data_IF_317624899470
#
_entry.id   IF_317624899470
#
_cell.length_a   1.000
_cell.length_b   1.000
_cell.length_c   1.000
_cell.angle_alpha   90.00
_cell.angle_beta   90.00
_cell.angle_gamma   90.00
#
_symmetry.space_group_name_H-M   'P 1'
#
loop_
_entity.id
_entity.type
_entity.pdbx_description
1 polymer ?
#
# COMPACT_ATOMS: atom_id res chain seq x y z
N UNK A 1 -46.58 -12.81 17.71
CA UNK A 1 -46.22 -11.21 17.70
C UNK A 1 -44.69 -11.04 18.05
N UNK A 2 -44.10 -10.68 17.28
CA UNK A 2 -42.92 -9.31 16.98
C UNK A 2 -42.85 -8.61 17.89
N UNK A 3 -41.44 -8.39 18.88
CA UNK A 3 -40.95 -7.39 18.95
C UNK A 3 -40.04 -6.75 18.72
N UNK A 4 -39.98 -5.40 18.08
CA UNK A 4 -39.39 -5.29 17.09
C UNK A 4 -38.20 -4.35 17.62
N UNK A 5 -36.77 -5.05 16.95
CA UNK A 5 -35.72 -4.16 17.44
C UNK A 5 -35.73 -2.94 16.89
N UNK A 6 -36.05 -2.07 17.33
CA UNK A 6 -36.01 -0.54 16.75
C UNK A 6 -34.88 0.19 17.79
N UNK A 7 -34.09 0.54 17.32
CA UNK A 7 -32.75 1.45 18.64
C UNK A 7 -31.74 1.37 18.03
N UNK A 8 -31.33 0.93 16.90
CA UNK A 8 -29.65 0.69 16.73
C UNK A 8 -29.10 1.48 15.06
N UNK A 9 -30.42 2.30 15.12
CA UNK A 9 -29.60 3.08 13.74
C UNK A 9 -29.56 4.58 13.49
N UNK A 10 -29.49 4.82 14.85
CA UNK A 10 -29.20 6.77 15.31
C UNK A 10 -27.87 6.86 15.83
N UNK A 11 -26.69 7.16 14.83
CA UNK A 11 -25.72 7.81 15.16
C UNK A 11 -24.74 7.76 14.41
N UNK A 12 -24.53 6.98 13.12
CA UNK A 12 -23.11 7.66 12.44
C UNK A 12 -23.58 9.44 11.91
N UNK A 13 -22.96 9.64 13.06
CA UNK A 13 -22.06 11.37 12.21
C UNK A 13 -21.47 11.17 10.77
N UNK A 14 -21.99 11.40 10.16
CA UNK A 14 -21.12 10.77 8.44
C UNK A 14 -19.76 12.11 8.95
N UNK A 15 -18.93 12.14 9.28
CA UNK A 15 -18.03 12.63 9.42
C UNK A 15 -17.76 12.97 7.83
N UNK A 16 -17.07 13.80 7.12
CA UNK A 16 -17.14 13.65 5.60
C UNK A 16 -15.34 12.81 5.51
N UNK A 17 -15.51 11.77 4.74
CA UNK A 17 -14.68 11.45 4.83
C UNK A 17 -13.20 12.14 4.27
N UNK A 18 -12.33 12.02 5.60
CA UNK A 18 -11.01 12.87 5.40
C UNK A 18 -10.10 11.91 4.87
N UNK A 19 -10.44 12.06 3.40
CA UNK A 19 -9.15 11.35 2.16
C UNK A 19 -8.04 11.05 2.63
N UNK A 20 -7.64 10.06 2.00
CA UNK A 20 -6.02 9.56 2.44
C UNK A 20 -5.15 9.62 1.40
N UNK A 21 -5.60 10.15 -0.05
CA UNK A 21 -4.70 10.38 -1.24
C UNK A 21 -3.91 11.84 -1.40
N UNK A 22 -2.95 12.06 -1.53
CA UNK A 22 -2.27 13.02 -1.53
C UNK A 22 -3.07 14.04 -2.90
N UNK A 23 -2.52 15.13 -2.61
CA UNK A 23 -3.04 16.13 -3.74
C UNK A 23 -1.97 16.31 -4.63
N UNK A 24 -2.01 16.46 -6.16
CA UNK A 24 -1.54 17.31 -7.23
C UNK A 24 -1.08 18.46 -7.56
N UNK A 25 -0.66 19.29 -7.47
CA UNK A 25 -0.18 20.26 -8.08
C UNK A 25 -0.16 20.46 -9.51
N UNK A 26 -1.11 20.95 -10.09
CA UNK A 26 -0.71 21.37 -11.33
C UNK A 26 0.72 21.58 -12.01
N UNK A 27 1.12 22.63 -11.66
CA UNK A 27 2.43 23.30 -11.83
C UNK A 27 3.56 22.04 -12.03
N UNK A 28 3.21 21.23 -10.89
CA UNK A 28 3.98 19.91 -10.72
C UNK A 28 4.07 19.13 -12.03
N UNK A 29 2.70 18.81 -12.17
CA UNK A 29 2.70 17.78 -13.74
C UNK A 29 3.16 18.70 -14.69
N UNK A 30 2.76 20.40 -15.28
CA UNK A 30 3.64 20.51 -16.00
C UNK A 30 4.44 20.94 -16.47
N UNK A 31 5.37 21.01 -15.18
CA UNK A 31 6.85 21.06 -15.22
C UNK A 31 7.41 19.53 -14.51
N UNK A 32 6.36 18.55 -15.08
CA UNK A 32 7.38 17.04 -15.56
C UNK A 32 7.96 16.79 -16.63
N UNK A 33 9.14 17.00 -16.39
CA UNK A 33 10.12 16.68 -18.04
C UNK A 33 10.58 15.07 -17.54
N UNK A 34 10.79 14.51 -18.72
CA UNK A 34 11.38 13.16 -18.69
C UNK A 34 12.72 13.42 -18.31
N UNK A 35 12.56 12.12 -17.31
CA UNK A 35 13.89 11.92 -16.21
C UNK A 35 14.19 10.36 -16.23
N UNK A 36 15.37 9.89 -16.24
CA UNK A 36 15.69 8.70 -15.14
C UNK A 36 15.43 7.41 -15.13
N UNK A 37 14.13 6.96 -14.96
CA UNK A 37 14.05 6.11 -14.16
C UNK A 37 14.71 6.17 -12.36
N UNK A 38 13.79 6.15 -11.38
CA UNK A 38 14.45 6.71 -10.06
C UNK A 38 14.70 5.63 -9.44
N UNK A 39 14.31 4.29 -10.30
CA UNK A 39 14.55 2.96 -9.38
C UNK A 39 14.48 2.10 -10.44
N UNK A 40 15.63 1.96 -11.18
CA UNK A 40 15.96 0.92 -11.74
C UNK A 40 16.20 -0.19 -11.96
N UNK A 41 16.69 -0.70 -11.07
CA UNK A 41 17.09 -1.98 -10.50
C UNK A 41 15.87 -2.95 -10.04
N UNK A 42 14.56 -2.31 -9.77
CA UNK A 42 13.62 -2.65 -9.38
C UNK A 42 12.38 -2.69 -10.52
N UNK A 43 11.85 -3.81 -10.57
CA UNK A 43 10.61 -4.03 -11.62
C UNK A 43 9.34 -2.54 -11.22
N UNK A 44 9.10 -1.55 -11.62
CA UNK A 44 8.12 -0.64 -12.10
C UNK A 44 6.60 -1.45 -12.42
N UNK A 45 6.19 -1.03 -11.20
CA UNK A 45 4.83 -1.44 -10.96
C UNK A 45 3.62 0.00 -10.83
N UNK A 46 2.80 -0.41 -11.30
CA UNK A 46 1.43 0.61 -11.02
C UNK A 46 0.81 0.69 -9.22
N UNK A 47 0.81 -0.61 -8.67
CA UNK A 47 0.84 -0.67 -7.24
C UNK A 47 1.31 -1.88 -6.76
N UNK A 48 0.91 -1.94 -5.60
CA UNK A 48 1.49 -3.40 -4.69
C UNK A 48 0.44 -4.87 -5.21
N UNK A 49 -0.67 -4.39 -6.00
CA UNK A 49 -1.24 -5.29 -6.34
C UNK A 49 -1.00 -6.03 -7.75
N UNK A 50 -0.56 -5.05 -8.50
CA UNK A 50 0.30 -5.38 -10.05
C UNK A 50 1.05 -6.53 -9.33
N UNK A 51 2.25 -6.06 -8.29
CA UNK A 51 3.21 -6.61 -7.75
C UNK A 51 2.67 -7.95 -7.30
N UNK A 52 1.66 -8.12 -6.48
CA UNK A 52 1.33 -9.72 -5.87
C UNK A 52 0.89 -10.36 -7.07
N UNK A 53 0.49 -9.40 -8.29
CA UNK A 53 -0.10 -10.28 -9.55
C UNK A 53 0.69 -11.18 -10.15
N UNK A 54 2.04 -10.33 -10.19
CA UNK A 54 2.99 -10.51 -11.01
C UNK A 54 4.10 -11.80 -9.93
N UNK A 55 4.20 -12.39 -8.74
CA UNK A 55 4.19 -13.00 -7.76
C UNK A 55 3.88 -13.77 -7.44
N UNK A 56 2.03 -14.13 -7.83
CA UNK A 56 1.13 -14.81 -7.58
C UNK A 56 1.68 -15.57 -9.11
N UNK A 57 2.07 -15.19 -10.29
CA UNK A 57 2.09 -15.96 -11.08
C UNK A 57 3.62 -16.96 -10.97
N UNK A 58 4.45 -16.41 -10.28
CA UNK A 58 5.94 -16.92 -10.60
C UNK A 58 5.96 -17.78 -9.75
N UNK A 59 5.05 -17.48 -8.23
CA UNK A 59 4.91 -18.55 -7.07
C UNK A 59 3.97 -19.40 -7.34
N UNK A 60 3.47 -19.96 -8.07
CA UNK A 60 2.29 -21.25 -8.04
C UNK A 60 2.27 -21.69 -6.44
N UNK A 61 1.49 -21.75 -6.01
CA UNK A 61 1.36 -22.80 -4.31
C UNK A 61 0.39 -22.35 -3.24
N UNK A 62 0.24 -22.65 -2.53
CA UNK A 62 -0.27 -22.15 -1.46
C UNK A 62 0.66 -21.20 -0.82
N UNK A 63 -0.78 -19.65 -0.18
CA UNK A 63 0.47 -19.28 0.71
C UNK A 63 -0.40 -18.54 2.01
N UNK A 64 0.63 -18.26 3.14
CA UNK A 64 0.27 -17.95 4.10
C UNK A 64 0.45 -16.46 4.52
N UNK A 65 -1.01 -15.84 4.71
CA UNK A 65 -1.11 -14.03 5.13
C UNK A 65 -0.99 -13.75 5.89
N UNK A 66 -0.71 -13.02 6.98
CA UNK A 66 -1.59 -12.19 7.91
C UNK A 66 -3.00 -11.85 8.07
N UNK A 67 -3.72 -12.82 9.45
CA UNK A 67 -5.19 -12.38 9.48
C UNK A 67 -5.24 -11.05 9.49
N UNK A 68 -4.54 -9.71 9.71
CA UNK A 68 -5.19 -8.90 9.61
C UNK A 68 -4.05 -8.35 8.55
N UNK A 69 -4.74 -8.08 7.28
CA UNK A 69 -4.52 -7.17 6.03
C UNK A 69 -5.66 -6.45 5.86
N UNK A 70 -5.31 -6.05 4.18
CA UNK A 70 -6.57 -4.97 3.36
C UNK A 70 -7.32 -5.90 2.68
N UNK A 71 -8.35 -6.58 2.08
CA UNK A 71 -8.58 -7.53 1.05
C UNK A 71 -8.10 -7.21 -0.55
N UNK A 72 -7.72 -6.01 -0.40
CA UNK A 72 -6.95 -5.82 -1.87
C UNK A 72 -6.25 -6.74 -2.31
N UNK A 73 -5.66 -7.03 -0.99
CA UNK A 73 -3.84 -8.08 -1.20
C UNK A 73 -4.45 -8.97 -1.41
N UNK A 74 -5.64 -10.01 -1.02
CA UNK A 74 -6.28 -11.19 -1.32
C UNK A 74 -6.44 -11.23 -2.84
N UNK A 75 -6.83 -10.40 -3.39
CA UNK A 75 -7.45 -10.37 -4.97
C UNK A 75 -6.84 -10.86 -6.10
N UNK A 76 -5.08 -10.13 -6.14
CA UNK A 76 -4.55 -10.55 -6.85
C UNK A 76 -4.18 -11.98 -6.84
N UNK A 77 -4.04 -12.97 -5.69
CA UNK A 77 -4.47 -14.11 -5.31
C UNK A 77 -5.31 -14.88 -5.42
N UNK A 78 -6.69 -14.68 -5.16
CA UNK A 78 -7.88 -15.13 -5.68
C UNK A 78 -8.06 -15.06 -7.53
N UNK A 79 -7.79 -13.92 -8.05
CA UNK A 79 -7.81 -13.81 -9.55
C UNK A 79 -6.40 -15.30 -10.33
N UNK A 80 -5.29 -15.37 -9.56
CA UNK A 80 -4.79 -16.27 -9.51
C UNK A 80 -5.08 -17.54 -9.25
N UNK A 81 -6.10 -17.78 -8.72
CA UNK A 81 -6.44 -19.10 -7.97
C UNK A 81 -5.26 -19.69 -7.09
N UNK A 82 -4.62 -19.15 -6.32
CA UNK A 82 -3.65 -19.05 -5.38
C UNK A 82 -4.51 -19.43 -4.15
N UNK A 83 -4.49 -20.76 -3.77
CA UNK A 83 -4.78 -21.11 -2.17
C UNK A 83 -4.25 -20.06 -1.56
N UNK A 84 -4.75 -19.49 -0.76
CA UNK A 84 -4.16 -18.74 0.97
C UNK A 84 -4.74 -19.30 2.26
N UNK A 85 -3.96 -19.28 3.24
CA UNK A 85 -4.49 -19.41 4.71
C UNK A 85 -3.95 -18.26 5.61
N UNK A 86 -4.51 -18.26 6.72
CA UNK A 86 -4.34 -16.70 8.06
C UNK A 86 -3.50 -17.26 8.95
N UNK A 87 -2.02 -16.97 9.17
CA UNK A 87 -1.75 -17.04 10.50
C UNK A 87 -1.78 -15.96 11.22
N UNK A 88 -2.19 -16.54 12.58
CA UNK A 88 -2.98 -14.90 13.70
C UNK A 88 -1.78 -13.81 14.19
N UNK A 89 -2.95 -12.74 13.93
CA UNK A 89 -1.53 -11.21 14.10
C UNK A 89 -2.68 -11.07 15.71
N UNK A 90 -1.04 -10.33 16.53
CA UNK A 90 -1.99 -10.03 17.95
C UNK A 90 -2.95 -8.61 17.67
N UNK A 91 -3.75 -8.47 19.08
CA UNK A 91 -3.64 -6.93 18.90
C UNK A 91 -3.06 -5.93 18.85
N UNK A 92 -1.53 -6.46 19.43
CA UNK A 92 -0.52 -5.81 19.28
C UNK A 92 0.00 -5.26 17.62
N UNK A 93 -0.22 -6.49 16.52
CA UNK A 93 0.29 -6.06 15.30
C UNK A 93 1.51 -6.40 15.06
N UNK A 94 1.65 -7.27 16.14
CA UNK A 94 2.53 -8.55 16.09
C UNK A 94 2.29 -9.95 15.70
N UNK A 95 3.11 -10.35 14.95
CA UNK A 95 2.85 -11.57 13.86
C UNK A 95 2.73 -13.27 15.02
N UNK A 96 1.94 -14.21 15.55
CA UNK A 96 2.15 -15.18 16.54
C UNK A 96 3.64 -16.41 15.35
N UNK A 97 4.20 -15.90 15.40
CA UNK A 97 5.18 -16.44 15.12
C UNK A 97 5.57 -17.90 15.01
N UNK A 98 5.16 -18.69 16.36
CA UNK A 98 5.33 -19.58 16.78
C UNK A 98 3.73 -20.63 16.49
N UNK A 99 3.27 -19.63 15.65
CA UNK A 99 2.00 -20.06 14.86
C UNK A 99 2.49 -20.54 13.60
N UNK A 100 2.64 -19.37 13.03
CA UNK A 100 3.30 -19.31 11.86
C UNK A 100 4.09 -20.59 10.90
N UNK A 101 5.51 -20.71 11.99
CA UNK A 101 6.58 -21.37 12.09
C UNK A 101 5.79 -23.03 12.12
N UNK A 102 5.12 -23.34 12.47
CA UNK A 102 3.95 -24.81 12.99
C UNK A 102 3.23 -24.63 11.90
N UNK A 103 2.52 -23.69 11.00
CA UNK A 103 1.84 -23.58 9.86
C UNK A 103 3.03 -23.69 8.50
N UNK A 104 4.17 -23.12 8.67
CA UNK A 104 4.98 -23.73 7.63
C UNK A 104 5.80 -25.40 7.47
N UNK A 105 5.88 -25.91 8.79
CA UNK A 105 6.34 -26.93 8.79
C UNK A 105 4.90 -27.96 8.87
N UNK A 106 4.04 -28.05 8.96
CA UNK A 106 3.15 -28.81 8.18
C UNK A 106 1.78 -28.68 7.19
N UNK A 107 2.30 -27.19 6.59
CA UNK A 107 1.89 -27.24 5.17
C UNK A 107 2.23 -26.99 4.06
N UNK A 108 3.80 -26.92 4.25
CA UNK A 108 4.95 -26.53 3.51
C UNK A 108 4.16 -25.39 2.20
N UNK A 109 3.96 -23.97 2.55
CA UNK A 109 3.34 -23.37 1.85
C UNK A 109 4.67 -23.01 0.68
N UNK A 110 4.13 -22.18 -0.26
CA UNK A 110 5.27 -22.00 -1.74
C UNK A 110 5.26 -20.09 -1.01
N UNK A 111 4.63 -19.55 -0.30
CA UNK A 111 4.96 -18.22 -0.28
C UNK A 111 4.21 -17.49 1.35
N UNK A 112 5.03 -17.01 2.16
CA UNK A 112 4.28 -16.60 3.14
C UNK A 112 4.57 -14.83 2.63
N UNK A 113 3.36 -13.75 3.57
CA UNK A 113 3.26 -11.94 3.34
C UNK A 113 4.00 -12.04 4.33
N UNK A 114 4.68 -10.92 4.93
CA UNK A 114 4.83 -10.44 5.96
C UNK A 114 4.76 -8.98 5.19
N UNK A 115 3.77 -7.91 6.96
CA UNK A 115 3.38 -6.77 5.90
C UNK A 115 4.31 -5.73 7.28
N UNK A 116 4.56 -4.68 6.80
CA UNK A 116 4.96 -3.90 7.74
C UNK A 116 4.44 -2.73 8.28
N UNK A 117 3.06 -3.22 9.29
CA UNK A 117 1.96 -2.32 9.51
C UNK A 117 2.62 -1.06 9.65
N UNK A 118 1.70 -0.05 9.54
CA UNK A 118 1.91 1.29 9.46
C UNK A 118 3.26 2.32 9.01
N UNK A 119 4.19 1.14 8.15
CA UNK A 119 5.60 1.55 7.96
C UNK A 119 6.45 1.46 9.02
N UNK A 120 5.98 0.44 10.15
CA UNK A 120 7.40 -0.47 11.31
C UNK A 120 7.47 -1.48 10.97
N UNK A 121 8.70 -2.61 10.37
CA UNK A 121 8.97 -3.67 9.95
C UNK A 121 8.83 -4.32 11.58
N UNK A 122 8.48 -5.68 11.25
CA UNK A 122 8.30 -6.99 12.66
C UNK A 122 9.81 -6.35 13.12
N UNK A 123 9.87 -5.80 14.44
CA UNK A 123 10.96 -6.45 15.60
C UNK A 123 12.15 -7.37 14.98
N UNK A 124 13.21 -6.80 15.55
CA UNK A 124 14.34 -7.19 14.99
C UNK A 124 14.34 -9.07 15.19
N UNK A 125 13.89 -9.49 16.56
CA UNK A 125 13.92 -10.85 17.26
C UNK A 125 13.14 -11.25 15.81
N UNK A 126 11.56 -11.13 15.71
CA UNK A 126 10.85 -11.16 14.89
C UNK A 126 11.28 -11.49 13.19
N UNK A 127 12.00 -10.42 13.03
CA UNK A 127 12.72 -10.02 11.43
C UNK A 127 13.24 -10.65 11.02
N UNK A 128 14.39 -11.82 12.29
CA UNK A 128 15.03 -12.61 12.01
C UNK A 128 14.28 -14.11 11.68
N UNK A 129 13.22 -13.97 12.91
CA UNK A 129 12.76 -15.38 12.40
C UNK A 129 11.92 -15.81 11.15
N UNK A 130 11.44 -14.46 10.27
CA UNK A 130 10.66 -14.60 9.25
C UNK A 130 11.82 -14.97 8.33
N UNK A 131 13.12 -14.45 8.67
CA UNK A 131 14.15 -14.48 7.16
C UNK A 131 14.76 -15.90 7.46
N UNK A 132 14.09 -16.69 8.54
CA UNK A 132 14.69 -18.27 8.97
C UNK A 132 13.89 -19.01 7.92
N UNK A 133 12.83 -18.70 7.69
CA UNK A 133 11.48 -19.06 6.97
C UNK A 133 12.06 -19.27 5.36
N UNK A 134 12.72 -18.35 4.86
CA UNK A 134 13.57 -18.80 3.99
C UNK A 134 13.89 -19.97 3.34
N UNK A 135 14.26 -20.48 4.14
CA UNK A 135 15.33 -22.16 3.84
C UNK A 135 13.83 -22.36 3.42
N UNK A 136 12.74 -22.69 3.63
CA UNK A 136 11.26 -23.35 3.59
C UNK A 136 10.27 -22.49 2.11
N UNK A 137 10.35 -21.45 2.31
CA UNK A 137 9.19 -20.98 1.03
C UNK A 137 10.03 -19.50 0.96
N UNK A 138 8.78 -18.98 -0.19
CA UNK A 138 9.37 -17.65 -0.26
C UNK A 138 8.79 -17.08 0.80
N UNK A 139 9.32 -15.87 1.24
CA UNK A 139 9.46 -14.38 2.04
C UNK A 139 8.97 -13.28 1.29
N UNK A 140 7.53 -12.71 1.37
CA UNK A 140 7.16 -11.74 0.78
C UNK A 140 6.83 -10.56 1.94
N UNK A 141 7.33 -9.60 1.42
CA UNK A 141 7.36 -7.89 2.45
C UNK A 141 6.80 -7.51 1.62
N UNK A 142 5.48 -6.59 2.31
CA UNK A 142 4.23 -5.52 2.11
C UNK A 142 4.80 -4.61 2.68
N UNK A 143 5.69 -3.50 2.02
CA UNK A 143 6.51 -2.60 2.45
C UNK A 143 5.02 -1.22 1.68
N UNK A 144 3.84 -1.43 1.50
CA UNK A 144 3.21 -0.32 1.19
C UNK A 144 2.52 0.66 1.91
N UNK A 145 2.81 -0.13 3.11
CA UNK A 145 2.29 1.01 4.52
C UNK A 145 3.97 1.39 4.70
N UNK A 146 5.56 1.13 4.98
CA UNK A 146 6.06 1.49 5.11
C UNK A 146 7.37 1.71 4.34
N UNK A 147 6.79 2.53 3.21
CA UNK A 147 7.28 3.55 2.24
C UNK A 147 8.53 2.82 1.46
N UNK A 148 9.17 1.66 1.88
CA UNK A 148 10.56 1.97 1.17
C UNK A 148 11.53 3.39 1.05
N UNK A 149 11.09 3.93 1.15
CA UNK A 149 11.99 5.60 1.05
C UNK A 149 12.65 6.03 2.30
N UNK A 150 11.95 5.12 3.63
CA UNK A 150 12.83 5.48 4.67
C UNK A 150 14.30 5.71 4.59
N UNK A 151 14.70 6.60 4.49
CA UNK A 151 16.62 6.82 3.83
C UNK A 151 17.56 5.71 5.05
N UNK A 152 19.11 6.17 4.91
CA UNK A 152 19.75 5.18 3.94
C UNK A 152 20.06 3.67 4.85
N UNK A 153 19.38 3.81 5.92
CA UNK A 153 19.28 2.03 6.67
C UNK A 153 17.98 1.98 6.83
N UNK A 154 17.55 1.37 4.99
CA UNK A 154 15.84 1.03 5.08
C UNK A 154 15.53 0.01 5.98
N UNK A 155 14.59 0.15 6.69
CA UNK A 155 14.25 -1.07 7.76
C UNK A 155 13.45 -1.96 7.06
N UNK A 156 12.92 -1.62 6.29
CA UNK A 156 11.58 -2.06 5.67
C UNK A 156 12.41 -2.37 3.64
N UNK A 157 12.15 -3.96 3.99
CA UNK A 157 12.73 -4.67 2.10
C UNK A 157 13.98 -5.51 3.02
N UNK A 158 14.29 -5.56 3.90
CA UNK A 158 15.54 -6.16 4.64
C UNK A 158 14.80 -7.75 4.89
N UNK A 159 13.43 -8.06 4.92
CA UNK A 159 13.00 -9.46 5.34
C UNK A 159 13.15 -10.23 4.16
N UNK A 160 12.18 -10.00 3.10
CA UNK A 160 12.03 -10.54 2.26
C UNK A 160 12.70 -11.08 1.12
N UNK A 161 12.62 -12.17 0.43
CA UNK A 161 13.09 -12.70 -0.98
C UNK A 161 12.41 -11.72 -1.94
N UNK A 162 11.11 -11.26 -1.69
CA UNK A 162 10.52 -10.48 -2.47
C UNK A 162 9.79 -9.47 -1.54
N UNK A 163 10.04 -8.32 -2.35
CA UNK A 163 9.36 -7.08 -1.42
C UNK A 163 8.80 -5.82 -2.47
N UNK A 164 7.37 -5.46 -1.96
CA UNK A 164 6.97 -4.52 -2.64
C UNK A 164 6.27 -3.45 -1.98
N UNK A 165 6.29 -2.20 -3.18
CA UNK A 165 5.25 -0.70 -2.19
C UNK A 165 4.13 -0.38 -3.40
N UNK A 166 3.64 0.75 -2.93
CA UNK A 166 2.96 1.63 -3.62
C UNK A 166 2.98 3.28 -3.41
N UNK A 167 3.49 3.62 -3.94
CA UNK A 167 4.00 5.29 -4.12
C UNK A 167 2.70 5.85 -4.01
N UNK A 168 1.58 5.87 -4.69
CA UNK A 168 0.79 6.65 -4.25
C UNK A 168 -0.16 6.63 -3.08
N UNK A 169 0.33 5.83 -1.95
CA UNK A 169 -0.30 5.50 -0.73
C UNK A 169 0.60 6.70 -0.08
N UNK A 170 2.01 7.38 -0.41
CA UNK A 170 2.42 7.88 0.61
C UNK A 170 3.57 9.14 0.00
N UNK A 171 3.04 9.68 -1.30
CA UNK A 171 4.08 10.45 -2.59
C UNK A 171 3.04 10.89 -3.39
N UNK A 172 2.87 12.53 -3.51
CA UNK A 172 2.17 13.03 -4.62
C UNK A 172 2.19 11.96 -6.10
N UNK A 173 1.83 10.96 -5.78
CA UNK A 173 1.43 10.77 -7.81
C UNK A 173 0.11 9.54 -7.86
N UNK A 174 -0.39 9.60 -9.26
CA UNK A 174 -1.11 9.03 -9.02
C UNK A 174 -1.41 7.46 -9.21
N UNK A 175 0.20 6.93 -9.35
CA UNK A 175 -0.04 5.63 -9.99
C UNK A 175 1.61 5.14 -9.09
N UNK A 176 1.64 3.84 -9.60
CA UNK A 176 3.31 3.21 -9.56
C UNK A 176 3.82 2.80 -8.12
N UNK A 177 4.80 1.96 -8.26
CA UNK A 177 5.21 1.22 -7.18
C UNK A 177 6.06 0.44 -7.53
N UNK A 178 7.23 -0.97 -7.11
CA UNK A 178 8.11 -1.24 -7.00
C UNK A 178 8.16 -2.78 -6.39
N UNK A 179 8.90 -3.81 -7.06
CA UNK A 179 8.63 -5.16 -6.93
C UNK A 179 10.06 -5.39 -7.20
N UNK A 180 10.65 -5.84 -5.89
CA UNK A 180 12.40 -6.59 -5.96
C UNK A 180 12.20 -7.94 -5.66
N UNK A 181 13.43 -8.77 -6.06
CA UNK A 181 13.13 -9.95 -5.90
C UNK A 181 12.49 -10.94 -6.53
N UNK A 182 11.65 -10.54 -7.81
CA UNK A 182 11.38 -11.09 -8.81
C UNK A 182 11.50 -11.07 -10.06
N UNK A 183 11.34 -11.99 -11.39
CA UNK A 183 11.77 -11.95 -12.36
C UNK A 183 11.98 -10.25 -12.74
N UNK A 184 12.76 -10.00 -13.33
CA UNK A 184 12.35 -8.48 -14.29
C UNK A 184 11.66 -9.07 -15.67
N UNK A 185 10.50 -8.06 -15.69
CA UNK A 185 10.26 -8.10 -17.49
C UNK A 185 9.37 -6.98 -17.95
N UNK A 186 9.40 -7.09 -19.28
CA UNK A 186 8.58 -6.04 -19.10
C UNK A 186 7.08 -5.41 -19.60
N UNK A 187 6.72 -4.74 -18.58
CA UNK A 187 5.26 -4.07 -18.87
C UNK A 187 4.85 -2.84 -19.20
N UNK A 188 3.98 -2.59 -20.20
CA UNK A 188 3.47 -1.46 -20.69
C UNK A 188 3.44 -0.91 -19.98
N UNK A 189 3.71 0.49 -19.93
CA UNK A 189 3.35 1.73 -18.87
C UNK A 189 1.52 2.34 -18.95
N UNK A 190 1.19 2.53 -17.56
CA UNK A 190 0.00 2.65 -17.02
C UNK A 190 -1.05 3.59 -18.03
N UNK A 191 -2.04 3.94 -18.54
CA UNK A 191 -3.01 5.01 -18.85
C UNK A 191 -4.12 4.78 -18.66
N UNK A 192 -4.93 3.88 -18.46
CA UNK A 192 -6.21 3.71 -18.38
C UNK A 192 -6.31 4.10 -16.89
N UNK A 193 -5.76 3.45 -16.06
CA UNK A 193 -5.91 3.40 -14.24
C UNK A 193 -5.33 4.82 -13.72
N UNK A 194 -4.67 5.79 -14.47
CA UNK A 194 -4.48 7.34 -14.42
C UNK A 194 -5.37 7.98 -14.05
N UNK A 195 -6.41 7.94 -15.16
CA UNK A 195 -7.06 9.64 -15.31
C UNK A 195 -8.28 9.86 -13.98
N UNK A 196 -9.07 8.86 -13.76
CA UNK A 196 -9.75 9.45 -12.43
C UNK A 196 -8.75 9.78 -11.14
N UNK A 197 -7.85 9.11 -10.78
CA UNK A 197 -7.40 9.50 -9.74
C UNK A 197 -6.13 10.87 -10.01
N UNK A 198 -5.88 11.21 -11.59
CA UNK A 198 -4.83 12.66 -11.47
C UNK A 198 -5.81 13.36 -11.81
N UNK A 199 -7.18 13.22 -12.24
CA UNK A 199 -8.49 14.76 -12.00
C UNK A 199 -8.44 14.09 -10.56
N UNK A 200 -8.52 13.96 -9.36
CA UNK A 200 -9.02 13.77 -8.10
C UNK A 200 -8.03 14.19 -7.44
N UNK A 201 -6.93 14.08 -7.81
CA UNK A 201 -5.84 14.90 -6.97
C UNK A 201 -5.55 16.15 -7.43
N UNK A 202 -5.44 16.79 -8.50
CA UNK A 202 -5.38 17.85 -9.09
C UNK A 202 -6.94 18.85 -8.40
N UNK A 203 -8.50 18.37 -8.48
CA UNK A 203 -9.17 18.82 -7.76
C UNK A 203 -8.77 18.84 -6.02
N UNK A 204 -8.57 18.21 -5.51
CA UNK A 204 -8.53 17.84 -4.22
C UNK A 204 -7.19 18.86 -4.03
N UNK A 205 -5.92 19.22 -4.88
CA UNK A 205 -4.87 20.03 -4.75
C UNK A 205 -5.29 21.54 -5.04
N UNK A 206 -6.51 22.09 -5.89
CA UNK A 206 -7.59 23.44 -6.00
C UNK A 206 -8.11 23.41 -4.83
N UNK A 207 -9.11 22.20 -4.12
CA UNK A 207 -9.37 22.53 -3.20
C UNK A 207 -8.99 22.99 -1.87
N UNK A 208 -8.11 22.45 -1.80
CA UNK A 208 -6.93 22.45 -0.46
C UNK A 208 -6.36 23.75 -0.93
N UNK A 209 -5.66 24.54 -1.74
CA UNK A 209 -5.13 25.54 -1.71
C UNK A 209 -6.24 26.56 -1.99
N UNK A 210 -7.29 26.48 -1.42
CA UNK A 210 -8.80 27.02 -2.03
C UNK A 210 -9.37 27.75 -3.52
N UNK A 211 -8.74 27.30 -4.36
CA UNK A 211 -8.83 27.73 -5.78
C UNK A 211 -9.98 27.28 -6.16
N UNK A 212 -10.69 26.44 -5.46
CA UNK A 212 -11.79 25.78 -6.02
C UNK A 212 -12.83 25.42 -4.45
N UNK A 213 -13.86 25.55 -4.32
CA UNK A 213 -14.72 25.51 -3.03
C UNK A 213 -16.07 25.06 -3.32
N UNK A 214 -16.67 24.39 -1.73
CA UNK A 214 -17.93 24.16 -1.91
C UNK A 214 -18.10 22.62 -1.69
N UNK A 215 -18.98 22.16 -1.49
CA UNK A 215 -18.96 20.56 -1.30
C UNK A 215 -18.99 19.85 -2.29
N UNK A 216 -19.71 20.59 -3.36
CA UNK A 216 -20.21 20.36 -4.64
C UNK A 216 -18.43 19.44 -5.51
N UNK A 217 -16.92 20.19 -5.40
CA UNK A 217 -16.01 20.06 -5.56
C UNK A 217 -15.50 18.83 -4.63
N UNK A 218 -15.83 18.83 -3.18
CA UNK A 218 -15.42 17.49 -2.85
C UNK A 218 -15.42 16.65 -3.13
N UNK A 219 -17.15 16.64 -3.43
CA UNK A 219 -17.93 15.10 -3.83
C UNK A 219 -17.90 14.66 -4.96
N UNK A 220 -17.25 15.51 -6.00
CA UNK A 220 -16.48 15.00 -7.49
C UNK A 220 -15.08 14.54 -7.26
N UNK A 221 -13.87 15.30 -6.53
CA UNK A 221 -13.14 14.19 -6.07
C UNK A 221 -13.01 13.46 -5.50
N UNK A 222 -13.48 13.03 -4.52
CA UNK A 222 -14.32 11.87 -3.77
C UNK A 222 -14.33 10.61 -4.18
N UNK A 223 -15.54 11.18 -5.26
CA UNK A 223 -15.88 10.12 -6.20
C UNK A 223 -14.91 9.25 -7.53
N UNK A 224 -14.14 10.68 -8.06
CA UNK A 224 -12.70 10.41 -8.59
C UNK A 224 -11.76 9.56 -7.79
N UNK A 225 -11.89 9.89 -6.65
CA UNK A 225 -10.76 8.81 -6.22
C UNK A 225 -11.07 7.21 -5.89
N UNK A 226 -12.55 7.46 -5.69
CA UNK A 226 -13.81 6.33 -5.31
C UNK A 226 -13.03 5.19 -6.16
N UNK A 227 -13.78 5.76 -8.00
CA UNK A 227 -13.48 4.66 -8.87
C UNK A 227 -12.25 4.23 -9.44
N UNK A 228 -11.00 5.61 -8.92
CA UNK A 228 -9.97 5.11 -9.33
C UNK A 228 -9.05 4.30 -8.58
N UNK A 229 -9.94 3.55 -7.15
CA UNK A 229 -9.43 2.93 -6.66
C UNK A 229 -9.99 1.21 -6.93
N UNK A 230 -11.30 1.29 -7.04
CA UNK A 230 -12.75 0.62 -7.65
C UNK A 230 -12.16 -0.30 -8.91
N UNK A 231 -11.16 1.07 -10.41
CA UNK A 231 -10.69 0.08 -11.28
C UNK A 231 -9.37 -0.72 -11.49
N UNK A 232 -8.53 -0.29 -9.75
CA UNK A 232 -7.57 -1.10 -9.71
C UNK A 232 -7.71 -2.68 -9.24
N UNK A 233 -8.91 -3.03 -8.60
CA UNK A 233 -9.79 -3.88 -8.09
C UNK A 233 -10.67 -4.65 -9.95
N UNK A 234 -10.90 -4.02 -10.06
CA UNK A 234 -11.67 -4.53 -11.36
C UNK A 234 -10.51 -5.15 -12.17
N UNK A 235 -10.03 -4.37 -12.77
CA UNK A 235 -9.16 -4.44 -14.23
C UNK A 235 -7.88 -5.60 -13.95
N UNK A 236 -6.82 -5.27 -12.77
CA UNK A 236 -5.65 -5.28 -12.30
C UNK A 236 -4.83 -5.87 -13.27
N UNK A 237 -4.40 -4.78 -14.16
CA UNK A 237 -3.52 -4.60 -15.55
C UNK A 237 -2.24 -5.21 -14.98
N UNK A 238 -1.23 -5.90 -15.32
CA UNK A 238 -0.17 -5.62 -15.46
C UNK A 238 0.85 -4.57 -16.18
N UNK A 239 0.93 -3.52 -15.47
CA UNK A 239 1.28 -2.92 -16.19
C UNK A 239 2.67 -1.89 -15.13
N UNK A 240 3.56 -1.42 -16.16
CA UNK A 240 4.51 -0.46 -15.34
C UNK A 240 3.84 0.98 -14.98
N UNK A 241 4.38 1.56 -13.61
CA UNK A 241 4.50 3.08 -13.55
C UNK A 241 4.18 3.91 -14.76
N UNK A 242 2.91 4.55 -14.62
CA UNK A 242 2.71 5.82 -16.15
C UNK A 242 4.13 6.54 -16.22
N UNK A 243 3.87 7.25 -17.63
CA UNK A 243 5.36 8.06 -17.30
C UNK A 243 4.48 9.24 -16.44
N UNK A 244 4.13 9.89 -17.14
CA UNK A 244 3.63 11.13 -16.02
C UNK A 244 4.12 10.97 -14.01
N UNK A 245 3.78 9.71 -13.52
CA UNK A 245 3.96 9.33 -12.50
C UNK A 245 5.16 9.09 -12.24
N UNK A 246 6.73 8.60 -13.34
CA UNK A 246 7.94 8.25 -13.26
C UNK A 246 8.50 9.68 -12.72
N UNK A 247 8.09 10.76 -13.93
CA UNK A 247 8.72 11.93 -14.30
C UNK A 247 8.38 12.68 -13.04
N UNK A 248 7.14 12.52 -12.15
CA UNK A 248 6.56 13.14 -10.79
C UNK A 248 8.01 12.38 -9.81
N UNK A 249 8.15 10.98 -9.81
CA UNK A 249 8.98 10.81 -8.85
C UNK A 249 10.30 10.86 -9.01
N UNK A 250 11.03 11.14 -10.31
CA UNK A 250 11.97 11.52 -10.66
C UNK A 250 12.71 12.93 -9.96
N UNK A 251 11.38 13.86 -9.62
CA UNK A 251 12.22 15.30 -8.95
C UNK A 251 11.12 15.04 -7.49
N UNK A 252 10.69 14.32 -6.82
CA UNK A 252 10.26 14.27 -5.37
C UNK A 252 11.45 13.77 -4.54
N UNK A 253 11.75 14.86 -3.74
CA UNK A 253 12.89 14.35 -2.37
C UNK A 253 11.95 13.33 -1.68
N UNK A 254 12.59 12.39 -1.79
CA UNK A 254 12.13 11.60 -0.72
C UNK A 254 12.53 11.23 0.59
N UNK A 255 13.57 11.96 0.92
CA UNK A 255 14.42 11.70 2.08
C UNK A 255 13.34 12.87 2.74
N UNK A 256 12.58 14.12 2.31
CA UNK A 256 12.16 15.05 2.83
C UNK A 256 10.78 14.58 3.54
N UNK A 257 10.11 13.85 2.23
CA UNK A 257 8.54 13.35 2.05
C UNK A 257 8.87 11.76 3.64
N UNK A 258 9.92 11.39 3.69
CA UNK A 258 10.27 10.34 4.71
C UNK A 258 10.26 10.83 5.83
N UNK A 259 11.40 12.15 6.22
CA UNK A 259 11.14 13.03 7.30
C UNK A 259 10.03 13.48 7.61
N UNK A 260 9.21 14.03 7.04
CA UNK A 260 7.68 15.26 6.89
C UNK A 260 6.85 13.78 7.75
N UNK A 261 7.18 12.69 6.89
CA UNK A 261 5.88 11.27 7.53
C UNK A 261 6.41 11.06 8.84
N UNK A 262 7.94 11.04 9.01
CA UNK A 262 8.17 10.37 10.29
C UNK A 262 7.39 11.43 11.43
N UNK A 263 7.97 12.76 11.23
CA UNK A 263 7.70 14.10 12.02
C UNK A 263 5.88 14.51 12.06
N UNK A 264 5.21 13.98 10.96
CA UNK A 264 3.42 14.21 11.47
C UNK A 264 2.95 12.47 12.48
N UNK A 265 3.85 11.82 12.00
CA UNK A 265 3.66 10.41 12.98
C UNK A 265 3.91 10.97 14.60
N UNK A 266 5.28 11.91 14.81
CA UNK A 266 5.48 11.77 16.54
C UNK A 266 4.51 12.94 16.64
N UNK A 267 4.08 13.69 15.83
CA UNK A 267 3.12 14.96 16.13
C UNK A 267 1.72 14.18 16.44
N UNK A 268 1.28 13.42 15.72
CA UNK A 268 0.21 13.18 15.97
C UNK A 268 -0.05 11.96 17.51
N UNK A 269 1.23 10.99 17.83
CA UNK A 269 1.62 10.22 19.03
C UNK A 269 1.59 10.99 20.27
N UNK A 270 1.85 12.28 20.09
CA UNK A 270 2.14 13.44 21.56
C UNK A 270 0.63 14.08 21.34
N UNK A 271 -0.39 14.79 20.10
CA UNK A 271 -1.38 14.86 20.47
C UNK A 271 -2.05 14.22 20.96
N UNK A 272 -2.42 12.66 20.98
CA UNK A 272 -2.83 11.27 21.07
C UNK A 272 -2.25 11.08 22.72
N UNK A 273 -1.20 11.52 23.19
CA UNK A 273 -0.60 10.85 24.35
C UNK A 273 -1.74 11.47 25.38
N UNK A 274 -1.91 10.25 26.32
CA UNK A 274 -3.10 9.94 27.27
C UNK A 274 -4.11 9.80 26.77
N UNK A 275 -4.31 9.80 25.93
CA UNK A 275 -5.66 9.35 25.42
C UNK A 275 -6.49 8.02 25.49
N UNK A 276 -7.45 7.38 25.97
CA UNK A 276 -7.83 6.11 26.62
C UNK A 276 -7.94 5.59 25.12
N UNK A 277 -8.64 6.19 24.51
CA UNK A 277 -8.97 5.40 22.92
C UNK A 277 -7.91 5.19 21.76
N UNK A 278 -7.02 5.35 21.69
CA UNK A 278 -5.44 5.17 21.69
C UNK A 278 -4.39 4.98 22.21
N UNK A 279 -3.91 3.20 22.17
CA UNK A 279 -2.42 3.28 22.86
C UNK A 279 -1.65 2.97 21.55
N UNK A 280 -1.05 3.80 21.54
CA UNK A 280 0.20 3.64 20.44
C UNK A 280 1.20 2.49 20.56
#
# INVERSE_FOLDING_TARGET
>A
MSAGVAGAEERRTQSPPIGGVFELDLAAVLEAQDAPARFPEAQSVTSGRTALAILAEEVPGPWLLPAYLCDSVLQPLRRAGIPFEFYPVGGDLRPRLDELERSVETQSPAAILVVDYFGFPPAPEDAARFRALREHCLVVEDCVQGSLLELPDAAGGAIGDAVFTSFRKYLPVPDGGLLTGAKSRPLPPAAASLRERLLGQLLRGAWVSRQAEGPEVEAVFLGLLEAGEASLDEELPLEATSRLSERLLARLDLADAASRRRANFVALLEALDGSDAVTP
#
